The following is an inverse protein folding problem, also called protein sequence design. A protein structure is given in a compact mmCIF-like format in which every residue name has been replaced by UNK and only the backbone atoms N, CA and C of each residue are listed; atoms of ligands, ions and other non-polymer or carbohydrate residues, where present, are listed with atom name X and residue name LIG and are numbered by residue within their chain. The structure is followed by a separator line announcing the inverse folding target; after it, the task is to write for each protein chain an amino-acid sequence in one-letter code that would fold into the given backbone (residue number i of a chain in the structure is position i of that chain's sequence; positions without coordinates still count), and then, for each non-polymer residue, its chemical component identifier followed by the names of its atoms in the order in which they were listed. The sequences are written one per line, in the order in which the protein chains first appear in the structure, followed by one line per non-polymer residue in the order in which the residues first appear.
data_IF_013890919578
#
_entry.id   IF_013890919578
#
_cell.length_a   1.000
_cell.length_b   1.000
_cell.length_c   1.000
_cell.angle_alpha   90.00
_cell.angle_beta   90.00
_cell.angle_gamma   90.00
#
_symmetry.space_group_name_H-M   'P 1'
#
loop_
_entity.id
_entity.type
_entity.pdbx_description
1 polymer ?
#
# COMPACT_ATOMS: atom_id res chain seq x y z
N UNK A 1 -6.78 19.26 29.52
CA UNK A 1 -5.88 18.92 28.29
C UNK A 1 -7.58 18.36 26.96
N UNK A 2 -8.14 19.91 26.27
CA UNK A 2 -9.09 19.16 26.02
C UNK A 2 -8.69 18.66 24.13
N UNK A 3 -8.99 17.40 23.80
CA UNK A 3 -9.10 16.68 22.63
C UNK A 3 -10.05 16.89 22.21
N UNK A 4 -9.52 17.68 20.79
CA UNK A 4 -10.52 18.17 19.75
C UNK A 4 -10.89 16.88 18.93
N UNK A 5 -11.59 16.27 19.17
CA UNK A 5 -12.49 14.86 18.09
C UNK A 5 -12.94 15.52 17.25
N UNK A 6 -12.19 15.90 15.77
CA UNK A 6 -12.19 15.72 14.30
C UNK A 6 -13.61 14.70 14.18
N UNK A 7 -14.50 15.22 13.83
CA UNK A 7 -15.13 13.88 13.10
C UNK A 7 -15.28 13.95 11.82
N UNK A 8 -14.85 12.28 11.50
CA UNK A 8 -14.35 11.47 9.89
C UNK A 8 -13.38 12.17 9.20
N UNK A 9 -12.22 12.16 9.70
CA UNK A 9 -11.27 12.73 9.31
C UNK A 9 -10.33 11.79 8.49
N UNK A 10 -10.39 11.40 6.91
CA UNK A 10 -9.81 10.02 6.76
C UNK A 10 -8.05 10.49 6.60
N UNK A 11 -7.52 9.64 7.34
CA UNK A 11 -6.09 9.88 7.75
C UNK A 11 -5.08 8.99 6.93
N UNK A 12 -4.69 9.95 6.40
CA UNK A 12 -3.40 9.36 5.08
C UNK A 12 -1.95 9.60 5.98
N UNK A 13 -1.77 8.11 5.68
CA UNK A 13 -0.32 8.02 5.73
C UNK A 13 0.85 7.68 4.96
N UNK A 14 1.52 8.10 4.71
CA UNK A 14 2.83 8.03 3.72
C UNK A 14 4.06 6.96 3.96
N UNK A 15 4.20 5.45 2.91
CA UNK A 15 5.14 4.73 3.46
C UNK A 15 6.20 5.81 2.35
N UNK A 16 7.40 5.98 3.13
CA UNK A 16 8.72 6.47 2.96
C UNK A 16 9.20 8.07 2.93
N UNK A 17 8.65 8.91 3.54
CA UNK A 17 8.63 10.62 3.80
C UNK A 17 8.58 10.73 5.15
N UNK A 18 9.67 11.69 6.20
CA UNK A 18 9.44 12.06 7.22
C UNK A 18 8.97 13.16 7.09
N UNK A 19 7.20 12.99 7.33
CA UNK A 19 6.48 14.36 7.25
C UNK A 19 5.50 14.53 8.64
N UNK A 20 5.76 15.60 9.16
CA UNK A 20 4.58 16.10 10.47
C UNK A 20 3.28 16.70 9.29
N UNK A 21 2.19 15.65 9.83
CA UNK A 21 1.32 16.05 9.02
C UNK A 21 0.21 17.09 9.68
N UNK A 22 0.20 18.33 9.13
CA UNK A 22 -0.92 18.79 9.18
C UNK A 22 -2.28 18.75 8.32
N UNK A 23 -3.84 18.88 8.84
CA UNK A 23 -4.99 18.19 8.10
C UNK A 23 -5.18 19.69 7.40
N UNK A 24 -5.39 19.46 5.89
CA UNK A 24 -6.37 20.47 5.39
C UNK A 24 -5.92 20.28 3.70
N UNK A 25 -4.75 20.15 3.48
CA UNK A 25 -4.49 20.06 2.36
C UNK A 25 -4.80 18.92 0.92
N UNK A 26 -4.56 18.76 0.05
CA UNK A 26 -5.37 17.39 -1.02
C UNK A 26 -3.48 17.23 -0.66
N UNK A 27 -3.16 15.91 0.03
CA UNK A 27 -2.16 15.66 0.11
C UNK A 27 -1.47 15.72 -1.20
N UNK A 28 0.55 16.32 -0.63
CA UNK A 28 1.03 16.29 -2.14
C UNK A 28 1.17 14.85 -2.90
N UNK A 29 1.17 13.99 -2.17
CA UNK A 29 1.20 12.47 -2.76
C UNK A 29 0.38 12.79 -4.29
N UNK A 30 -0.73 13.54 -4.66
CA UNK A 30 -1.43 13.82 -5.52
C UNK A 30 -0.35 13.99 -6.78
N UNK A 31 0.67 14.68 -6.56
CA UNK A 31 1.69 15.43 -7.61
C UNK A 31 2.64 14.17 -8.13
N UNK A 32 3.07 13.19 -7.16
CA UNK A 32 3.59 11.89 -7.12
C UNK A 32 3.53 10.84 -8.32
N UNK A 33 2.83 10.88 -9.65
CA UNK A 33 2.73 9.76 -10.39
C UNK A 33 3.08 8.53 -10.51
N UNK A 34 3.75 8.10 -9.05
CA UNK A 34 4.45 7.25 -8.96
C UNK A 34 3.50 6.30 -7.47
N UNK A 35 2.60 7.18 -6.55
CA UNK A 35 2.59 6.25 -5.49
C UNK A 35 0.88 6.16 -5.47
N UNK A 36 0.65 4.50 -5.23
CA UNK A 36 -0.92 4.28 -5.41
C UNK A 36 -1.61 3.53 -4.06
N UNK A 37 -2.34 3.64 -3.70
CA UNK A 37 -3.14 3.05 -2.49
C UNK A 37 -2.40 1.56 -1.92
N UNK A 38 -1.88 1.59 -1.34
CA UNK A 38 -0.99 -0.43 -1.40
C UNK A 38 -2.31 -0.98 -1.38
N UNK A 39 -3.14 -0.59 -0.67
CA UNK A 39 -4.18 -1.79 -0.46
C UNK A 39 -4.03 -2.89 -1.99
N UNK A 40 -4.18 -1.94 -3.44
CA UNK A 40 -4.37 -2.61 -4.59
C UNK A 40 -2.90 -3.33 -4.81
N UNK A 41 -1.96 -3.39 -4.25
CA UNK A 41 -0.81 -3.98 -4.63
C UNK A 41 -0.67 -5.80 -4.78
N UNK A 42 -1.69 -6.29 -3.66
CA UNK A 42 -1.75 -7.48 -3.46
C UNK A 42 -2.65 -7.99 -4.88
N UNK A 43 -4.05 -7.59 -5.10
CA UNK A 43 -4.81 -7.71 -6.33
C UNK A 43 -4.18 -7.63 -7.56
N UNK A 44 -3.06 -6.28 -7.66
CA UNK A 44 -2.28 -6.23 -8.81
C UNK A 44 -2.01 -7.25 -9.26
N UNK A 45 -0.74 -7.83 -8.27
CA UNK A 45 -0.11 -8.94 -8.36
C UNK A 45 -0.42 -10.71 -8.73
N UNK A 46 -1.38 -10.24 -7.94
CA UNK A 46 -2.32 -11.84 -7.72
C UNK A 46 -3.15 -11.80 -9.20
N UNK A 47 -4.08 -10.84 -9.78
CA UNK A 47 -4.46 -10.70 -11.27
C UNK A 47 -3.29 -11.32 -12.52
N UNK A 48 -1.90 -10.20 -12.12
CA UNK A 48 -0.68 -10.60 -13.48
C UNK A 48 -0.22 -11.91 -13.24
N UNK A 49 -0.13 -12.76 -12.26
CA UNK A 49 0.00 -14.04 -11.79
C UNK A 49 -0.90 -14.73 -12.42
N UNK A 50 -2.19 -14.54 -12.39
CA UNK A 50 -3.30 -15.62 -12.99
C UNK A 50 -3.56 -15.24 -14.12
N UNK A 51 -2.38 -14.83 -15.04
CA UNK A 51 -2.79 -14.26 -16.23
C UNK A 51 -1.27 -15.77 -16.92
N UNK A 52 -0.38 -15.51 -15.84
CA UNK A 52 0.95 -16.57 -16.08
C UNK A 52 2.04 -15.36 -16.68
N UNK A 53 1.97 -14.14 -16.69
CA UNK A 53 3.00 -13.02 -16.24
C UNK A 53 3.69 -13.65 -15.48
N UNK A 54 3.49 -13.50 -14.47
CA UNK A 54 4.90 -13.57 -13.08
C UNK A 54 4.94 -15.14 -12.71
N UNK A 55 6.27 -15.76 -12.23
CA UNK A 55 6.76 -16.75 -11.52
C UNK A 55 5.73 -17.23 -10.75
N UNK A 56 5.26 -18.42 -10.02
CA UNK A 56 4.66 -18.73 -8.90
C UNK A 56 5.45 -18.25 -7.84
N UNK A 57 5.09 -18.16 -6.43
CA UNK A 57 5.78 -17.95 -5.64
C UNK A 57 5.38 -19.02 -4.39
N UNK A 58 4.15 -19.69 -4.67
CA UNK A 58 3.86 -20.83 -3.79
C UNK A 58 4.43 -21.75 -3.47
N UNK A 59 5.80 -22.46 -4.05
CA UNK A 59 6.97 -22.86 -3.68
C UNK A 59 7.53 -22.94 -2.84
N UNK A 60 7.33 -21.71 -1.91
CA UNK A 60 7.84 -21.28 -0.67
C UNK A 60 9.53 -20.39 -0.86
N UNK A 61 9.91 -20.04 -1.98
CA UNK A 61 11.08 -20.23 -2.02
C UNK A 61 11.32 -18.00 -1.62
N UNK A 62 10.52 -17.22 -1.57
CA UNK A 62 10.32 -15.92 -1.63
C UNK A 62 9.29 -15.53 -1.00
N UNK A 63 9.06 -14.29 -0.28
CA UNK A 63 7.95 -13.72 -0.40
C UNK A 63 7.48 -12.61 -1.64
N UNK A 64 6.03 -12.22 -1.99
CA UNK A 64 5.38 -11.28 -3.50
C UNK A 64 5.77 -10.07 -2.53
N UNK A 65 5.45 -9.13 -3.72
CA UNK A 65 6.08 -7.50 -3.04
C UNK A 65 5.00 -6.64 -2.27
N UNK A 66 3.96 -7.29 -2.72
CA UNK A 66 2.76 -6.80 -1.75
C UNK A 66 2.82 -7.47 -0.51
N UNK A 67 3.27 -8.26 0.26
CA UNK A 67 3.78 -8.88 1.87
C UNK A 67 4.86 -8.54 2.22
N UNK A 68 5.74 -7.44 1.45
CA UNK A 68 6.61 -6.34 2.08
C UNK A 68 6.07 -5.18 2.42
N UNK A 69 5.27 -4.80 1.24
CA UNK A 69 4.42 -3.58 1.77
C UNK A 69 3.89 -3.78 3.53
N UNK A 70 2.55 -5.03 2.94
CA UNK A 70 2.06 -4.89 4.51
C UNK A 70 3.32 -4.57 5.61
N UNK A 71 4.14 -5.66 5.69
CA UNK A 71 5.13 -5.74 6.89
C UNK A 71 5.22 -3.95 7.09
N UNK A 72 5.57 -3.60 5.92
CA UNK A 72 6.29 -1.95 6.10
C UNK A 72 5.31 -1.08 6.94
N UNK A 73 4.13 -1.42 6.29
CA UNK A 73 2.56 -0.43 6.58
C UNK A 73 2.01 -1.25 7.95
N UNK A 74 2.27 -2.17 8.46
CA UNK A 74 2.20 -2.51 9.93
C UNK A 74 3.62 -2.05 10.93
N UNK A 75 4.89 -2.11 10.65
CA UNK A 75 5.94 -1.61 11.19
C UNK A 75 5.56 0.39 11.43
N UNK A 76 4.79 0.57 10.19
CA UNK A 76 4.78 2.46 10.15
C UNK A 76 3.12 2.52 11.14
N UNK A 77 2.39 2.11 11.18
CA UNK A 77 1.33 2.03 12.12
C UNK A 77 1.63 2.44 13.41
N UNK A 78 2.84 1.11 13.82
CA UNK A 78 3.13 0.66 15.19
C UNK A 78 4.12 1.86 15.70
N UNK A 79 5.09 2.57 14.86
CA UNK A 79 5.73 3.44 14.86
C UNK A 79 5.05 4.65 15.15
N UNK A 80 4.17 5.01 14.61
CA UNK A 80 2.85 6.13 15.19
C UNK A 80 2.21 5.95 15.76
N UNK A 81 1.95 4.80 17.02
CA UNK A 81 1.01 4.45 18.09
C UNK A 81 0.10 4.71 17.45
N UNK A 82 -0.67 4.09 16.12
CA UNK A 82 -1.98 4.04 15.83
C UNK A 82 -1.73 2.07 16.21
N UNK A 83 -3.51 1.42 16.08
CA UNK A 83 -3.50 0.18 16.42
C UNK A 83 -3.94 -0.32 14.95
N UNK A 84 -4.29 -1.14 15.08
CA UNK A 84 -4.85 -2.27 13.95
C UNK A 84 -6.06 -1.79 13.65
N UNK A 85 -6.98 -1.57 14.80
CA UNK A 85 -8.19 -1.10 14.90
C UNK A 85 -8.57 0.16 13.74
N UNK A 86 -7.64 0.82 13.45
CA UNK A 86 -7.93 2.22 13.20
C UNK A 86 -7.49 2.27 11.58
N UNK A 87 -7.43 0.78 11.25
CA UNK A 87 -6.89 0.66 9.52
C UNK A 87 -7.76 1.00 8.80
N UNK A 88 -9.33 0.56 8.77
CA UNK A 88 -10.31 0.74 7.97
C UNK A 88 -10.09 2.25 7.52
N UNK A 89 -9.76 2.85 8.38
CA UNK A 89 -10.44 4.40 7.90
C UNK A 89 -8.97 5.25 7.62
N UNK A 90 -7.72 4.40 7.29
CA UNK A 90 -6.21 5.15 6.18
C UNK A 90 -6.11 4.49 5.54
N UNK A 91 -5.98 5.74 4.51
CA UNK A 91 -5.54 4.74 2.46
C UNK A 91 -4.12 5.10 3.12
N UNK A 92 -3.28 3.69 3.53
CA UNK A 92 -1.93 3.94 2.86
C UNK A 92 -0.88 3.96 1.61
N UNK A 93 -0.45 5.12 1.45
CA UNK A 93 -0.08 5.28 0.23
C UNK A 93 1.72 4.74 -0.20
N UNK A 94 1.71 3.97 -0.97
CA UNK A 94 3.02 3.01 -1.31
C UNK A 94 3.64 3.99 -2.61
N UNK A 95 4.87 4.11 -2.72
CA UNK A 95 6.07 4.09 -4.31
C UNK A 95 6.52 2.49 -4.39
N UNK A 96 5.64 1.46 -5.67
CA UNK A 96 5.92 -0.12 -4.96
C UNK A 96 6.88 0.28 -5.94
N UNK A 97 7.61 1.33 -7.16
CA UNK A 97 8.83 0.69 -7.50
C UNK A 97 10.10 1.05 -6.53
N UNK A 98 9.40 2.07 -5.58
CA UNK A 98 10.63 2.56 -4.65
C UNK A 98 10.73 1.12 -3.37
N UNK A 99 9.46 0.66 -2.93
CA UNK A 99 9.53 -0.84 -2.08
C UNK A 99 10.49 -2.20 -3.04
N UNK A 100 9.70 -2.02 -3.97
CA UNK A 100 10.62 -3.27 -5.29
C UNK A 100 12.33 -3.28 -5.00
N UNK A 101 12.19 -2.29 -5.17
CA UNK A 101 14.02 -1.41 -5.29
C UNK A 101 14.46 -1.68 -3.80
N UNK A 102 13.86 -1.09 -2.70
CA UNK A 102 14.28 -1.55 -1.64
C UNK A 102 14.15 -3.35 -1.21
N UNK A 103 13.35 -3.94 -1.40
CA UNK A 103 13.46 -5.27 -1.25
C UNK A 103 14.59 -5.90 -2.30
N UNK A 104 14.94 -5.68 -3.39
CA UNK A 104 16.28 -6.06 -4.24
C UNK A 104 17.26 -5.66 -3.52
N UNK A 105 17.72 -4.40 -2.80
CA UNK A 105 18.63 -4.15 -2.41
C UNK A 105 18.93 -5.02 -1.07
N UNK A 106 18.08 -5.48 -0.32
CA UNK A 106 17.73 -6.47 1.15
C UNK A 106 18.47 -7.51 0.51
N UNK A 107 18.21 -8.27 -0.58
CA UNK A 107 18.38 -9.49 -0.47
C UNK A 107 19.93 -9.61 -1.47
N UNK A 108 20.22 -8.38 -2.04
CA UNK A 108 21.70 -8.32 -2.25
C UNK A 108 22.35 -8.07 -1.36
N UNK A 109 22.07 -8.16 -0.09
CA UNK A 109 22.53 -7.29 0.98
C UNK A 109 22.68 -9.02 2.10
N UNK A 110 21.92 -9.91 1.37
CA UNK A 110 22.01 -10.76 2.30
C UNK A 110 20.84 -10.91 3.74
N UNK A 111 20.25 -9.69 3.74
CA UNK A 111 19.85 -9.24 5.02
C UNK A 111 18.28 -9.99 4.76
N UNK A 112 17.56 -10.66 5.70
CA UNK A 112 16.80 -11.25 5.94
C UNK A 112 15.79 -10.13 7.05
N UNK A 113 15.06 -9.49 6.31
CA UNK A 113 14.02 -8.45 7.52
C UNK A 113 13.20 -9.35 8.53
N UNK A 114 13.24 -10.45 8.21
CA UNK A 114 12.28 -11.56 8.95
C UNK A 114 13.04 -12.00 10.52
N UNK A 115 14.71 -11.87 9.91
CA UNK A 115 15.47 -12.48 10.89
C UNK A 115 15.88 -11.72 12.25
N UNK A 116 14.56 -10.33 12.52
CA UNK A 116 15.02 -9.95 13.82
C UNK A 116 15.13 -10.45 15.04
N UNK A 117 16.09 -10.30 15.52
CA UNK A 117 15.97 -10.94 17.38
C UNK A 117 14.88 -11.67 18.22
N UNK A 118 14.44 -12.77 17.89
CA UNK A 118 12.80 -13.24 18.40
C UNK A 118 11.81 -13.49 17.51
N UNK A 119 12.13 -13.54 16.03
CA UNK A 119 11.69 -13.69 15.04
C UNK A 119 11.76 -15.23 14.67
N UNK A 120 10.42 -16.47 14.24
CA UNK A 120 10.80 -17.74 14.14
C UNK A 120 11.87 -17.52 13.00
N UNK A 121 12.58 -18.63 12.80
CA UNK A 121 14.27 -18.34 11.50
C UNK A 121 13.38 -19.53 10.35
N UNK A 122 12.22 -19.92 10.52
CA UNK A 122 11.58 -20.82 9.86
C UNK A 122 10.93 -20.11 8.61
N UNK A 123 11.17 -19.09 8.07
CA UNK A 123 10.73 -18.55 6.80
C UNK A 123 11.61 -18.91 5.63
N UNK A 124 10.97 -18.91 4.76
CA UNK A 124 12.04 -18.50 3.44
C UNK A 124 13.08 -18.42 3.36
N UNK A 125 14.44 -18.81 3.04
CA UNK A 125 15.28 -17.74 2.86
C UNK A 125 15.42 -17.45 1.95
N UNK A 126 15.07 -15.87 1.92
CA UNK A 126 15.05 -14.76 1.02
C UNK A 126 16.32 -14.22 0.49
N UNK A 127 17.14 -15.64 -0.08
CA UNK A 127 18.48 -15.46 -0.39
C UNK A 127 18.16 -14.95 -2.04
N UNK A 128 18.70 -14.64 -2.81
CA UNK A 128 19.34 -14.32 -3.99
C UNK A 128 18.87 -15.83 -5.19
N UNK A 129 17.62 -16.69 -4.78
CA UNK A 129 17.38 -17.37 -6.20
C UNK A 129 17.19 -16.89 -7.11
N UNK A 130 17.55 -17.46 -8.06
CA UNK A 130 17.67 -16.88 -9.93
C UNK A 130 15.92 -17.02 -9.88
N UNK A 131 14.90 -17.45 -9.52
CA UNK A 131 13.38 -17.81 -9.34
C UNK A 131 13.08 -15.94 -8.70
N UNK A 132 13.20 -15.73 -7.67
CA UNK A 132 12.90 -14.93 -7.04
C UNK A 132 13.65 -13.10 -8.01
N UNK A 133 14.92 -13.29 -8.47
CA UNK A 133 15.09 -11.89 -9.30
C UNK A 133 14.84 -11.78 -10.63
N UNK A 134 13.98 -12.98 -11.21
CA UNK A 134 13.40 -13.43 -12.28
C UNK A 134 11.56 -12.49 -11.65
N UNK A 135 11.17 -13.39 -11.10
CA UNK A 135 9.79 -12.96 -10.43
C UNK A 135 9.80 -11.12 -10.48
N UNK A 136 10.57 -10.48 -9.55
CA UNK A 136 10.85 -9.43 -9.36
C UNK A 136 11.83 -8.07 -10.44
N UNK A 137 12.35 -8.63 -11.55
CA UNK A 137 12.17 -8.20 -12.44
C UNK A 137 11.28 -8.12 -13.65
N UNK A 138 10.59 -9.00 -13.45
CA UNK A 138 9.43 -9.42 -14.04
C UNK A 138 7.98 -7.92 -13.46
N UNK A 139 7.91 -8.22 -12.54
CA UNK A 139 7.39 -7.39 -11.75
C UNK A 139 7.27 -6.05 -11.41
N UNK A 140 8.92 -5.45 -11.65
CA UNK A 140 9.11 -4.29 -11.98
C UNK A 140 8.75 -3.86 -13.32
N UNK A 141 9.09 -4.50 -14.33
CA UNK A 141 8.63 -3.61 -15.68
C UNK A 141 7.24 -3.83 -15.91
N UNK A 142 5.80 -4.64 -15.62
CA UNK A 142 4.51 -4.73 -15.34
C UNK A 142 4.37 -3.81 -14.55
N UNK A 143 4.71 -3.32 -13.53
CA UNK A 143 4.69 -1.99 -12.15
C UNK A 143 5.13 -0.70 -13.53
N UNK A 144 6.00 -0.80 -13.92
CA UNK A 144 6.17 0.27 -14.42
C UNK A 144 5.33 0.75 -15.69
N UNK A 145 4.77 0.32 -16.71
CA UNK A 145 3.74 0.21 -17.58
C UNK A 145 2.41 0.78 -17.00
N UNK A 146 2.20 0.06 -15.71
CA UNK A 146 0.97 0.21 -14.97
C UNK A 146 0.55 1.16 -14.18
N UNK A 147 1.80 1.62 -13.38
CA UNK A 147 1.95 2.57 -12.69
C UNK A 147 0.73 3.92 -12.80
N UNK A 148 1.10 4.40 -13.56
CA UNK A 148 0.13 5.59 -13.84
C UNK A 148 -1.83 5.53 -14.19
N UNK A 149 -1.92 3.66 -14.60
CA UNK A 149 -3.17 3.80 -14.48
C UNK A 149 -3.29 2.97 -13.07
N UNK A 150 -2.51 2.66 -12.01
CA UNK A 150 -3.05 2.31 -11.01
C UNK A 150 -2.74 3.80 -9.83
N UNK A 151 -2.28 4.88 -10.05
CA UNK A 151 -2.46 5.73 -9.45
C UNK A 151 -3.65 6.39 -9.47
N UNK A 152 -4.17 6.94 -11.52
CA UNK A 152 -5.24 7.07 -11.20
C UNK A 152 -6.17 6.96 -10.54
N UNK A 153 -6.19 4.97 -10.86
CA UNK A 153 -7.29 4.07 -9.78
C UNK A 153 -7.28 4.74 -8.39
N UNK A 154 -5.93 4.40 -7.74
CA UNK A 154 -6.11 4.67 -6.51
C UNK A 154 -6.87 6.40 -6.05
N UNK A 155 -6.74 7.50 -6.93
CA UNK A 155 -6.77 9.01 -6.40
C UNK A 155 -8.11 8.79 -6.94
N UNK A 156 -8.91 8.03 -8.20
CA UNK A 156 -10.39 8.12 -7.79
C UNK A 156 -11.61 7.56 -6.86
N UNK A 157 -10.32 6.14 -6.40
CA UNK A 157 -11.15 5.75 -5.06
C UNK A 157 -10.99 6.43 -3.95
N UNK A 158 -9.89 6.77 -3.90
CA UNK A 158 -9.51 8.16 -2.39
C UNK A 158 -10.61 9.41 -2.72
N UNK A 159 -10.88 9.99 -3.53
CA UNK A 159 -11.80 10.65 -4.06
C UNK A 159 -12.95 9.89 -3.49
N UNK A 160 -13.78 9.12 -4.32
CA UNK A 160 -14.85 8.71 -4.01
C UNK A 160 -15.57 8.20 -2.23
N UNK A 161 -14.41 7.68 -1.43
CA UNK A 161 -14.20 7.49 -0.11
C UNK A 161 -14.57 8.65 0.75
N UNK A 162 -13.92 9.62 0.10
CA UNK A 162 -14.33 11.32 0.55
C UNK A 162 -15.58 12.02 0.59
N UNK A 163 -16.29 11.52 -0.47
CA UNK A 163 -17.05 12.11 -1.52
C UNK A 163 -18.97 11.29 -0.67
N UNK A 164 -18.24 10.54 0.25
CA UNK A 164 -20.18 10.16 1.03
C UNK A 164 -20.70 11.05 1.44
N UNK A 165 -20.60 12.17 1.45
CA UNK A 165 -21.44 13.68 1.71
C UNK A 165 -22.13 13.54 0.82
N UNK A 166 -22.01 13.55 -0.38
CA UNK A 166 -22.88 13.61 -1.73
C UNK A 166 -23.95 12.09 -2.00
N UNK A 167 -23.55 11.50 -0.96
CA UNK A 167 -24.61 9.83 -0.44
C UNK A 167 -25.62 10.98 0.20
N UNK A 168 -25.13 11.41 1.36
CA UNK A 168 -26.30 11.75 2.27
C UNK A 168 -26.55 13.20 1.26
N UNK A 169 -26.33 14.02 0.43
CA UNK A 169 -27.10 15.09 0.05
C UNK A 169 -27.98 14.24 -1.02
N UNK A 170 -27.85 13.06 -1.60
CA UNK A 170 -28.68 12.83 -3.00
C UNK A 170 -29.63 11.82 -1.83
N UNK A 171 -29.81 11.48 -0.86
CA UNK A 171 -30.94 11.13 0.20
C UNK A 171 -31.35 11.91 0.48
N UNK A 172 -30.65 13.57 1.04
CA UNK A 172 -31.62 15.00 0.89
C UNK A 172 -32.10 14.65 -0.21
N UNK A 173 -31.83 14.91 -1.38
CA UNK A 173 -32.73 15.18 -2.65
C UNK A 173 -33.43 14.19 -2.90
N UNK A 174 -33.57 12.98 -2.59
CA UNK A 174 -34.76 12.17 -2.85
C UNK A 174 -35.64 12.03 -1.38
N UNK A 175 -35.29 12.41 -0.68
CA UNK A 175 -36.44 12.74 0.22
C UNK A 175 -37.40 13.86 0.09
N UNK A 176 -36.44 15.11 -0.74
CA UNK A 176 -37.26 16.21 -1.00
C UNK A 176 -38.34 15.93 -1.94
N UNK A 177 -38.20 14.88 -2.93
CA UNK A 177 -38.56 14.20 -3.96
C UNK A 177 -40.16 13.52 -4.11
N UNK A 178 -40.22 13.20 -2.87
CA UNK A 178 -41.07 12.39 -2.44
C UNK A 178 -42.23 13.37 -0.95
N UNK A 179 -42.84 14.59 -1.81
CA UNK A 179 -43.72 15.14 -1.07
C UNK A 179 -44.60 15.94 -1.95
#
# INVERSE_FOLDING_TARGET
MTVSASPLGHKTVQLGSNSNNQAGEVPEIVRNNSMIDGAILKSFEESVRSKGLLGDYESGNFYPLWFHYEQERNIQIWRNGYSLSDLSDATVWVDPLALLNKVMQRKQAGVNPLTAPGYFDSGPSDTDDGESNRYFSALGVLLEKALPHLHALSVVAAQCAQSTSVVESLQLILAVGNE
#
